data_IF_301388349657
#
_entry.id   IF_301388349657
#
_cell.length_a   1.000
_cell.length_b   1.000
_cell.length_c   1.000
_cell.angle_alpha   90.00
_cell.angle_beta   90.00
_cell.angle_gamma   90.00
#
_symmetry.space_group_name_H-M   'P 1'
#
loop_
_entity.id
_entity.type
_entity.pdbx_description
1 polymer ?
#
# COMPACT_ATOMS: atom_id res chain seq x y z
N UNK A 1 2.64 10.16 -18.61
CA UNK A 1 3.32 10.98 -17.52
C UNK A 1 1.93 11.73 -16.91
N UNK A 2 1.87 11.48 -15.38
CA UNK A 2 0.69 11.86 -14.67
C UNK A 2 0.73 13.36 -14.38
N UNK A 3 0.62 14.06 -15.99
CA UNK A 3 0.60 15.68 -15.97
C UNK A 3 -0.88 16.08 -15.29
N UNK A 4 -1.48 15.32 -14.82
CA UNK A 4 -2.90 15.58 -13.92
C UNK A 4 -3.10 15.48 -12.84
N UNK A 5 -2.33 16.56 -12.11
CA UNK A 5 -2.41 16.31 -10.52
C UNK A 5 -3.56 15.88 -9.52
N UNK A 6 -4.57 15.89 -10.21
CA UNK A 6 -6.09 15.29 -9.84
C UNK A 6 -5.99 13.86 -9.65
N UNK A 7 -5.10 13.12 -10.60
CA UNK A 7 -5.47 11.34 -10.33
C UNK A 7 -4.25 11.19 -9.52
N UNK A 8 -2.80 11.66 -9.49
CA UNK A 8 -1.45 11.67 -8.62
C UNK A 8 -2.74 11.76 -7.17
N UNK A 9 -2.79 13.02 -6.97
CA UNK A 9 -3.81 13.77 -5.65
C UNK A 9 -4.89 12.35 -5.28
N UNK A 10 -5.63 11.61 -6.31
CA UNK A 10 -6.67 10.96 -5.94
C UNK A 10 -6.07 9.67 -5.43
N UNK A 11 -4.55 8.88 -5.94
CA UNK A 11 -3.94 7.70 -5.69
C UNK A 11 -3.30 8.02 -4.32
N UNK A 12 -2.75 9.33 -4.09
CA UNK A 12 -2.36 9.60 -2.86
C UNK A 12 -3.65 9.22 -1.49
N UNK A 13 -4.62 9.76 -1.68
CA UNK A 13 -5.72 9.93 -0.59
C UNK A 13 -5.98 8.69 -0.74
N UNK A 14 -6.40 7.62 -1.61
CA UNK A 14 -6.39 6.04 -1.42
C UNK A 14 -5.14 5.70 -1.00
N UNK A 15 -3.98 5.81 -1.23
CA UNK A 15 -2.56 5.01 -0.18
C UNK A 15 -3.05 5.44 1.33
N UNK A 16 -3.28 7.00 1.37
CA UNK A 16 -3.09 7.13 3.15
C UNK A 16 -4.32 6.55 3.80
N UNK A 17 -5.78 6.09 2.91
CA UNK A 17 -6.64 5.89 3.71
C UNK A 17 -6.48 3.95 3.51
N UNK A 18 -5.67 3.09 3.31
CA UNK A 18 -5.46 1.77 2.70
C UNK A 18 -4.32 1.73 4.07
N UNK A 19 -3.38 2.69 4.61
CA UNK A 19 -2.53 2.81 5.73
C UNK A 19 -3.55 2.74 6.80
N UNK A 20 -4.24 3.37 6.87
CA UNK A 20 -4.86 3.38 8.45
C UNK A 20 -6.04 2.11 8.18
N UNK A 21 -6.36 1.62 7.72
CA UNK A 21 -6.88 0.05 7.62
C UNK A 21 -6.01 -1.33 7.63
N UNK A 22 -4.73 -0.64 8.15
CA UNK A 22 -3.70 -2.08 8.37
C UNK A 22 -3.71 -2.43 9.44
N UNK A 23 -3.78 -1.63 10.65
CA UNK A 23 -3.82 -2.04 11.94
C UNK A 23 -4.81 -3.42 12.32
N UNK A 24 -6.53 -2.96 11.87
CA UNK A 24 -6.64 -4.33 12.16
C UNK A 24 -6.78 -5.32 11.05
N UNK A 25 -6.53 -4.92 9.72
CA UNK A 25 -5.85 -6.14 9.11
C UNK A 25 -4.79 -6.79 9.65
N UNK A 26 -3.67 -6.44 9.92
CA UNK A 26 -2.72 -6.97 10.85
C UNK A 26 -3.41 -8.02 11.85
N UNK A 27 -3.76 -7.66 12.51
CA UNK A 27 -4.62 -8.25 13.83
C UNK A 27 -5.71 -9.42 13.39
N UNK A 28 -6.35 -9.20 11.81
CA UNK A 28 -7.34 -10.37 11.45
C UNK A 28 -6.56 -11.40 10.61
N UNK A 29 -5.74 -11.10 10.08
CA UNK A 29 -4.90 -11.63 9.02
C UNK A 29 -3.83 -12.79 8.94
N UNK A 30 -3.12 -12.01 10.12
CA UNK A 30 -1.70 -12.01 10.88
C UNK A 30 -1.81 -12.86 12.01
N UNK A 31 -2.26 -13.93 12.66
CA UNK A 31 -2.30 -14.36 14.38
C UNK A 31 -0.70 -15.05 14.04
N UNK A 32 0.23 -15.05 14.73
CA UNK A 32 1.41 -15.63 15.09
C UNK A 32 2.33 -15.07 14.17
N UNK A 33 2.70 -14.40 13.56
CA UNK A 33 3.52 -13.53 12.11
C UNK A 33 4.50 -14.78 12.45
N UNK A 34 5.37 -14.81 13.74
CA UNK A 34 6.78 -15.59 12.97
C UNK A 34 6.67 -17.04 13.06
N UNK A 35 5.09 -17.64 13.71
CA UNK A 35 5.35 -18.93 13.78
C UNK A 35 4.95 -19.12 12.26
N UNK A 36 3.60 -18.20 11.99
CA UNK A 36 3.08 -19.10 10.63
C UNK A 36 3.77 -18.71 9.37
N UNK A 37 4.78 -17.29 9.31
CA UNK A 37 5.51 -16.76 8.12
C UNK A 37 6.50 -16.77 8.06
N UNK A 38 7.13 -17.23 9.08
CA UNK A 38 8.67 -17.57 9.55
C UNK A 38 9.73 -16.68 9.14
N UNK A 39 9.02 -14.98 9.27
CA UNK A 39 10.07 -14.36 9.36
C UNK A 39 10.57 -14.05 10.44
N UNK A 40 12.08 -13.42 10.65
CA UNK A 40 13.17 -13.04 11.62
C UNK A 40 12.49 -11.00 12.13
N UNK A 41 12.23 -10.54 10.93
CA UNK A 41 11.77 -9.31 11.47
C UNK A 41 10.04 -9.28 10.89
N UNK A 42 9.19 -9.46 12.12
CA UNK A 42 8.07 -8.72 11.50
C UNK A 42 7.56 -6.76 10.98
N UNK A 43 8.30 -6.42 11.42
CA UNK A 43 8.23 -5.36 10.81
C UNK A 43 8.12 -4.88 9.61
N UNK A 44 9.63 -5.61 9.14
CA UNK A 44 10.47 -5.51 7.36
C UNK A 44 9.18 -6.67 6.56
N UNK A 45 9.10 -7.62 7.07
CA UNK A 45 8.33 -8.37 6.31
C UNK A 45 6.87 -7.64 6.14
N UNK A 46 5.55 -7.69 6.82
CA UNK A 46 4.66 -6.73 6.90
C UNK A 46 5.21 -4.90 5.98
N UNK A 47 6.48 -4.46 5.93
CA UNK A 47 6.06 -3.49 5.19
C UNK A 47 6.57 -3.97 3.65
N UNK A 48 7.17 -4.97 3.57
CA UNK A 48 6.66 -5.58 2.02
C UNK A 48 5.66 -5.97 1.74
N UNK A 49 4.87 -6.40 2.30
CA UNK A 49 3.20 -7.34 2.36
C UNK A 49 2.53 -6.05 1.87
N UNK A 50 2.57 -4.71 2.72
CA UNK A 50 1.36 -3.77 2.48
C UNK A 50 1.83 -3.12 1.43
N UNK A 51 3.57 -3.11 1.44
CA UNK A 51 3.97 -1.86 -0.06
C UNK A 51 3.09 -2.95 -1.29
N UNK A 52 3.95 -4.31 -1.14
CA UNK A 52 2.79 -4.83 -2.39
C UNK A 52 1.22 -4.72 -2.50
N UNK A 53 0.92 -5.33 -1.83
CA UNK A 53 -0.86 -4.73 -1.71
C UNK A 53 -1.69 -3.49 -1.71
N UNK A 54 -0.72 -2.45 -1.29
CA UNK A 54 -1.08 -1.09 -1.74
C UNK A 54 -0.52 -1.07 -3.22
N UNK A 55 0.36 -1.46 -3.62
CA UNK A 55 0.29 -1.24 -4.64
C UNK A 55 -0.63 -1.48 -5.67
N UNK A 56 -0.56 -3.25 -5.58
CA UNK A 56 -2.12 -4.02 -6.03
C UNK A 56 -3.46 -3.05 -6.51
N UNK A 57 -3.76 -2.93 -4.98
CA UNK A 57 -4.85 -2.08 -4.78
C UNK A 57 -4.65 -0.23 -5.68
N UNK A 58 -3.84 0.13 -5.57
CA UNK A 58 -3.50 1.20 -6.34
C UNK A 58 -3.84 0.94 -8.07
N UNK A 59 -2.98 0.19 -8.25
CA UNK A 59 -3.24 -0.27 -9.96
C UNK A 59 -5.12 -0.52 -10.08
N UNK A 60 -5.38 -1.36 -9.54
CA UNK A 60 -6.74 -2.03 -9.15
C UNK A 60 -7.42 -0.57 -9.34
N UNK A 61 -7.58 0.49 -7.85
CA UNK A 61 -8.67 1.77 -8.22
C UNK A 61 -8.25 2.45 -9.72
N UNK A 62 -7.37 2.25 -9.78
CA UNK A 62 -6.94 3.21 -11.02
C UNK A 62 -7.64 2.96 -12.16
N UNK A 63 -7.27 1.51 -11.99
CA UNK A 63 -8.28 0.68 -13.58
C UNK A 63 -9.77 1.10 -13.47
N UNK A 64 -9.74 0.49 -12.28
CA UNK A 64 -11.42 0.70 -12.34
C UNK A 64 -12.39 2.75 -12.60
N UNK A 65 -11.49 3.68 -12.07
CA UNK A 65 -11.33 4.50 -12.16
C UNK A 65 -11.90 5.16 -13.23
N UNK A 66 -10.58 4.68 -14.17
CA UNK A 66 -10.42 5.67 -15.56
C UNK A 66 -11.07 4.91 -16.60
N UNK A 67 -11.75 3.80 -16.52
CA UNK A 67 -12.78 2.54 -17.18
C UNK A 67 -11.29 2.86 -18.80
N UNK A 68 -9.81 2.54 -18.10
CA UNK A 68 -9.49 2.75 -19.57
C UNK A 68 -8.98 0.98 -19.81
N UNK A 69 -8.82 0.67 -20.75
CA UNK A 69 -8.16 -0.11 -21.65
C UNK A 69 -6.56 0.30 -21.07
N UNK A 70 -5.47 -1.04 -21.02
CA UNK A 70 -4.25 -0.75 -20.63
C UNK A 70 -3.11 0.03 -21.30
N UNK A 71 -4.11 1.00 -22.43
CA UNK A 71 -3.48 1.79 -22.49
C UNK A 71 -2.88 3.09 -22.15
N UNK A 72 -3.73 3.47 -21.04
CA UNK A 72 -3.72 4.67 -20.07
C UNK A 72 -2.11 5.15 -18.93
N UNK A 73 -1.72 3.64 -18.82
CA UNK A 73 -0.71 2.90 -17.92
C UNK A 73 -0.44 4.45 -16.91
N UNK A 74 -0.72 4.84 -15.89
CA UNK A 74 0.18 4.65 -14.33
C UNK A 74 0.90 3.53 -14.30
N UNK A 75 2.05 4.16 -14.30
CA UNK A 75 3.31 3.13 -13.94
C UNK A 75 3.56 2.73 -12.64
N UNK A 76 3.53 0.91 -12.49
CA UNK A 76 3.58 0.93 -10.96
C UNK A 76 4.99 1.46 -10.84
N UNK A 77 5.58 2.13 -11.44
CA UNK A 77 6.92 3.03 -10.48
C UNK A 77 6.27 3.93 -9.50
N UNK A 78 4.94 4.59 -10.43
CA UNK A 78 4.63 6.32 -10.10
C UNK A 78 3.91 5.89 -8.83
N UNK A 79 3.33 4.91 -8.72
CA UNK A 79 2.41 4.44 -7.54
C UNK A 79 3.68 3.67 -6.38
N UNK A 80 4.15 3.71 -7.04
CA UNK A 80 5.42 2.87 -5.77
C UNK A 80 5.86 4.29 -5.00
N UNK A 81 6.79 5.68 -6.35
CA UNK A 81 6.62 6.82 -5.65
C UNK A 81 5.84 7.08 -4.57
N UNK A 82 4.70 6.97 -4.98
CA UNK A 82 3.51 7.83 -3.50
C UNK A 82 3.56 7.27 -2.30
N UNK A 83 3.57 5.36 -2.55
CA UNK A 83 4.06 4.96 -1.74
C UNK A 83 5.10 4.98 -0.42
N UNK A 84 6.00 5.16 -0.81
CA UNK A 84 7.42 5.70 -0.33
C UNK A 84 7.49 7.12 -0.12
N UNK A 85 6.73 8.38 -0.65
CA UNK A 85 6.51 9.36 0.12
C UNK A 85 5.43 9.29 1.41
N UNK A 86 5.40 8.12 1.73
CA UNK A 86 4.14 7.98 2.70
C UNK A 86 4.81 6.70 3.60
N UNK A 87 6.22 6.85 3.30
CA UNK A 87 6.71 5.61 3.90
C UNK A 87 6.90 5.64 5.63
N UNK A 88 6.95 6.73 6.16
CA UNK A 88 7.45 6.95 7.55
C UNK A 88 6.05 6.70 8.17
N UNK A 89 4.89 6.89 7.58
CA UNK A 89 3.31 6.58 8.23
C UNK A 89 3.44 5.22 8.18
N UNK A 90 3.53 4.92 7.21
CA UNK A 90 3.30 3.68 6.67
C UNK A 90 4.51 2.78 8.24
N UNK A 91 5.25 2.90 7.98
CA UNK A 91 6.03 2.04 9.07
C UNK A 91 6.04 2.34 10.20
N UNK A 92 5.46 3.60 10.65
CA UNK A 92 4.73 3.97 12.14
C UNK A 92 3.58 2.62 11.93
N UNK A 93 2.57 2.82 11.82
CA UNK A 93 1.13 2.41 11.73
C UNK A 93 1.58 0.92 11.58
N UNK A 94 2.70 0.13 11.20
CA UNK A 94 2.88 -1.18 11.16
C UNK A 94 3.19 -1.34 12.66
N UNK A 95 4.35 -0.89 12.84
CA UNK A 95 4.83 -0.94 14.47
C UNK A 95 3.85 -0.55 15.38
N UNK A 96 3.09 0.24 15.32
CA UNK A 96 2.21 0.77 16.09
C UNK A 96 0.92 -0.80 16.56
N UNK A 97 0.43 -1.32 15.26
CA UNK A 97 -0.30 -2.56 15.20
C UNK A 97 0.58 -3.91 15.64
N UNK A 98 1.85 -3.72 15.93
CA UNK A 98 2.88 -5.17 16.29
C UNK A 98 3.25 -4.45 17.77
N UNK A 99 3.05 -3.58 18.54
CA UNK A 99 2.86 -3.47 19.74
C UNK A 99 1.87 -3.93 20.84
#
# INVERSE_FOLDING_TARGET
>A
MLQDNTIRKSVDNYIKRRIKEIPTEIEQTFPNIKKIWKCNDELDFLYGYYVGKIEEGSLHYLLKATRASAGGYVDTFEIRGIIEENKIELQNTIKIALD
#
